data_IF_475360699703
#
_entry.id   IF_475360699703
#
_cell.length_a   1.000
_cell.length_b   1.000
_cell.length_c   1.000
_cell.angle_alpha   90.00
_cell.angle_beta   90.00
_cell.angle_gamma   90.00
#
_symmetry.space_group_name_H-M   'P 1'
#
loop_
_entity.id
_entity.type
_entity.pdbx_description
1 polymer ?
#
# COMPACT_ATOMS: atom_id res chain seq x y z
N UNK A 1 -11.99 5.24 -2.03
CA UNK A 1 -10.99 3.83 -2.22
C UNK A 1 -10.54 4.21 -2.89
N UNK A 2 -9.07 4.22 -3.19
CA UNK A 2 -8.57 4.32 -4.61
C UNK A 2 -8.78 3.30 -5.91
N UNK A 3 -9.07 3.55 -6.67
CA UNK A 3 -10.07 2.87 -8.13
C UNK A 3 -8.26 1.86 -8.72
N UNK A 4 -7.14 2.28 -8.12
CA UNK A 4 -5.90 1.19 -8.50
C UNK A 4 -5.60 0.42 -7.07
N UNK A 5 -6.44 0.50 -5.98
CA UNK A 5 -5.94 -0.57 -5.12
C UNK A 5 -6.38 -2.28 -5.50
N UNK A 6 -7.42 -2.53 -6.09
CA UNK A 6 -7.91 -3.78 -6.47
C UNK A 6 -6.86 -4.35 -7.76
N UNK A 7 -6.29 -3.35 -8.25
CA UNK A 7 -5.50 -3.98 -9.01
C UNK A 7 -3.81 -4.66 -7.50
N UNK A 8 -3.72 -4.07 -6.91
CA UNK A 8 -2.28 -4.62 -6.04
C UNK A 8 -2.94 -5.82 -4.88
N UNK A 9 -4.28 -6.10 -5.12
CA UNK A 9 -4.96 -6.82 -4.32
C UNK A 9 -3.91 -8.53 -3.86
N UNK A 10 -3.39 -8.95 -5.09
CA UNK A 10 -2.54 -10.27 -5.00
C UNK A 10 -1.67 -10.07 -4.46
N UNK A 11 -0.64 -8.65 -4.34
CA UNK A 11 0.42 -8.04 -3.75
C UNK A 11 -0.18 -8.03 -2.57
N UNK A 12 -1.13 -7.73 -1.68
CA UNK A 12 -1.78 -7.40 -0.67
C UNK A 12 -1.64 -9.21 0.13
N UNK A 13 -2.48 -9.71 -0.71
CA UNK A 13 -2.36 -11.05 -0.29
C UNK A 13 -1.00 -11.60 0.36
N UNK A 14 -0.07 -11.48 -0.50
CA UNK A 14 1.47 -11.43 -0.58
C UNK A 14 2.14 -11.10 0.77
N UNK A 15 1.81 -10.42 1.05
CA UNK A 15 2.20 -9.66 2.03
C UNK A 15 0.99 -9.72 4.03
N UNK A 16 0.24 -10.78 3.43
CA UNK A 16 -0.73 -11.04 4.26
C UNK A 16 -1.61 -10.56 5.03
N UNK A 17 -2.13 -9.21 4.16
CA UNK A 17 -3.39 -8.44 4.33
C UNK A 17 -4.58 -8.77 4.10
N UNK A 18 -5.46 -8.79 5.01
CA UNK A 18 -6.77 -9.14 4.34
C UNK A 18 -7.52 -8.33 3.60
N UNK A 19 -7.71 -8.65 2.54
CA UNK A 19 -8.57 -7.42 1.24
C UNK A 19 -10.17 -7.05 1.66
N UNK A 20 -10.18 -6.55 2.70
CA UNK A 20 -11.12 -5.58 3.40
C UNK A 20 -11.21 -4.08 2.45
N UNK A 21 -12.17 -3.36 2.91
CA UNK A 21 -12.69 -2.17 2.66
C UNK A 21 -11.02 -1.23 3.31
N UNK A 22 -11.69 -1.16 4.50
CA UNK A 22 -10.39 -0.78 5.21
C UNK A 22 -9.30 -0.71 5.13
N UNK A 23 -9.38 -2.22 4.90
CA UNK A 23 -7.56 -2.46 5.11
C UNK A 23 -6.48 -1.40 3.45
N UNK A 24 -7.64 -1.54 2.58
CA UNK A 24 -7.27 -0.95 1.22
C UNK A 24 -7.21 0.32 1.48
N UNK A 25 -8.23 1.30 1.79
CA UNK A 25 -8.10 2.68 2.11
C UNK A 25 -6.75 2.72 3.40
N UNK A 26 -6.44 2.02 4.09
CA UNK A 26 -4.90 2.86 4.84
C UNK A 26 -3.39 1.97 4.57
N UNK A 27 -3.71 1.05 3.14
CA UNK A 27 -2.83 0.90 2.31
C UNK A 27 -2.41 1.82 1.06
N UNK A 28 -3.82 2.06 0.59
CA UNK A 28 -3.75 3.68 -0.17
C UNK A 28 -2.99 4.72 0.81
N UNK A 29 -3.29 4.63 1.79
CA UNK A 29 -2.33 6.10 2.67
C UNK A 29 -0.94 5.86 3.20
N UNK A 30 -0.78 4.15 3.13
CA UNK A 30 0.61 4.03 2.61
C UNK A 30 1.24 4.10 1.55
N UNK A 31 1.10 3.51 0.43
CA UNK A 31 1.53 3.79 -0.66
C UNK A 31 1.27 5.60 -1.53
N UNK A 32 0.66 5.74 -1.02
CA UNK A 32 0.85 7.69 -0.90
C UNK A 32 2.06 8.54 -0.17
N UNK A 33 2.30 7.67 1.55
CA UNK A 33 3.02 8.16 1.93
C UNK A 33 5.08 7.60 1.04
N UNK A 34 5.06 6.44 0.75
CA UNK A 34 5.82 5.71 0.07
C UNK A 34 6.53 6.15 -1.54
N UNK A 35 5.49 6.90 -2.28
CA UNK A 35 5.49 7.54 -3.42
C UNK A 35 5.58 9.04 -2.97
N UNK A 36 5.64 9.53 -1.94
CA UNK A 36 5.17 11.22 -1.61
C UNK A 36 4.19 12.18 -2.61
N UNK A 37 3.51 11.46 -2.49
CA UNK A 37 1.81 11.56 -3.29
C UNK A 37 0.68 11.51 -2.43
N UNK A 38 1.13 12.28 -1.37
CA UNK A 38 -0.08 12.62 -0.34
C UNK A 38 -1.13 13.84 -1.09
N UNK A 39 -2.66 12.89 -0.87
CA UNK A 39 -3.92 13.43 -0.88
C UNK A 39 -3.89 13.79 -2.75
N UNK A 40 -3.01 12.77 -3.59
CA UNK A 40 -2.98 12.62 -4.62
C UNK A 40 -4.08 11.49 -5.43
N UNK A 41 -4.66 12.11 -6.12
CA UNK A 41 -5.74 11.08 -6.73
C UNK A 41 -5.43 9.81 -7.50
N UNK A 42 -6.63 9.19 -7.80
CA UNK A 42 -6.20 7.67 -7.73
C UNK A 42 -5.42 7.47 -9.50
N UNK A 43 -5.89 8.39 -10.21
CA UNK A 43 -5.16 8.62 -12.00
C UNK A 43 -3.67 9.34 -11.75
N UNK A 44 -3.13 10.38 -11.13
CA UNK A 44 -2.15 11.01 -10.52
C UNK A 44 -1.06 9.34 -9.67
N UNK A 45 -1.83 8.58 -8.82
CA UNK A 45 -0.55 7.34 -8.06
C UNK A 45 -0.32 6.16 -9.18
N UNK A 46 -1.72 5.87 -9.42
CA UNK A 46 -1.55 4.64 -10.36
C UNK A 46 -0.55 4.39 -11.73
N UNK A 47 -0.33 4.93 -12.77
CA UNK A 47 0.56 5.77 -13.59
C UNK A 47 1.64 5.49 -12.95
N UNK A 48 2.04 6.44 -12.27
CA UNK A 48 3.41 6.60 -11.21
C UNK A 48 3.74 5.08 -10.55
N UNK A 49 2.93 4.67 -9.64
CA UNK A 49 3.21 3.43 -8.88
C UNK A 49 3.37 1.97 -9.70
N UNK A 50 2.41 1.74 -11.15
CA UNK A 50 2.44 0.45 -12.09
C UNK A 50 3.72 0.72 -12.77
N UNK A 51 4.25 1.70 -13.24
CA UNK A 51 5.85 1.78 -13.91
C UNK A 51 6.31 1.81 -12.73
N UNK A 52 6.63 2.07 -11.73
CA UNK A 52 7.69 1.85 -10.83
C UNK A 52 7.47 0.20 -10.63
N UNK A 53 6.66 -0.16 -10.32
CA UNK A 53 6.62 -1.62 -10.24
C UNK A 53 7.16 -3.05 -10.96
N UNK A 54 7.28 -2.44 -12.12
CA UNK A 54 8.01 -3.15 -13.24
C UNK A 54 9.56 -3.48 -13.05
N UNK A 55 10.04 -2.58 -12.36
CA UNK A 55 11.68 -2.96 -12.00
C UNK A 55 11.57 -3.73 -10.51
N UNK A 56 12.26 -4.61 -10.73
CA UNK A 56 11.50 -5.99 -9.78
C UNK A 56 12.45 -5.57 -8.36
N UNK A 57 13.25 -4.62 -8.44
CA UNK A 57 14.13 -4.30 -7.34
C UNK A 57 13.28 -3.16 -6.42
N UNK A 58 12.82 -2.61 -7.04
CA UNK A 58 11.90 -1.61 -6.49
C UNK A 58 10.44 -2.14 -5.84
N UNK A 59 10.20 -3.20 -6.51
CA UNK A 59 8.75 -3.60 -6.35
C UNK A 59 9.45 -4.36 -5.11
N UNK A 60 10.38 -5.13 -4.99
CA UNK A 60 10.55 -5.72 -3.73
C UNK A 60 10.80 -4.70 -2.37
N UNK A 61 11.49 -3.82 -2.41
CA UNK A 61 11.82 -2.69 -1.57
C UNK A 61 10.43 -2.26 -1.11
N UNK A 62 9.58 -2.10 -2.03
CA UNK A 62 8.12 -1.36 -2.03
C UNK A 62 7.32 -2.52 -1.13
N UNK A 63 7.71 -3.88 -1.46
CA UNK A 63 6.45 -5.11 -0.72
C UNK A 63 6.91 -4.45 0.67
N UNK A 64 8.07 -4.89 1.23
CA UNK A 64 9.14 -4.98 2.39
C UNK A 64 8.05 -3.23 3.16
N UNK A 65 8.68 -2.37 2.33
CA UNK A 65 7.82 -0.96 3.18
C UNK A 65 6.49 -1.06 3.52
N UNK A 66 5.97 -1.29 2.86
CA UNK A 66 4.23 -1.76 2.74
C UNK A 66 4.14 -2.73 4.02
N UNK A 67 4.83 -3.87 3.58
CA UNK A 67 4.28 -4.91 5.16
C UNK A 67 5.10 -4.30 6.46
N UNK A 68 6.25 -3.20 6.04
CA UNK A 68 6.72 -2.88 7.89
C UNK A 68 5.73 -1.65 8.09
N UNK A 69 5.03 -1.19 7.56
CA UNK A 69 4.40 0.16 7.47
C UNK A 69 2.75 -0.95 8.13
N UNK A 70 2.64 -1.68 7.86
CA UNK A 70 0.70 -2.93 8.06
C UNK A 70 1.73 -3.11 9.47
N UNK A 71 2.71 -4.02 9.67
CA UNK A 71 3.11 -4.61 10.79
C UNK A 71 3.06 -3.58 11.85
N UNK A 72 3.53 -2.16 11.75
CA UNK A 72 3.41 -1.15 12.91
C UNK A 72 2.33 -0.44 12.94
N UNK A 73 1.09 -1.31 12.38
CA UNK A 73 -0.18 -0.64 12.63
C UNK A 73 -0.88 -1.25 13.86
N UNK A 74 -0.48 -2.71 14.25
CA UNK A 74 -0.87 -3.51 14.91
C UNK A 74 -0.31 -3.19 16.62
N UNK A 75 0.77 -3.01 16.25
CA UNK A 75 1.78 -2.31 17.38
C UNK A 75 1.19 -1.17 18.03
N UNK A 76 0.68 -0.32 17.20
CA UNK A 76 -0.22 1.06 18.06
C UNK A 76 -1.69 0.98 18.48
N UNK A 77 -2.23 -0.10 17.24
CA UNK A 77 -3.40 -0.60 17.52
C UNK A 77 -3.88 -1.14 18.86
N UNK A 78 -2.82 -2.06 19.30
CA UNK A 78 -2.46 -2.72 20.74
C UNK A 78 -2.11 -2.23 21.44
N UNK A 79 -1.52 -0.75 21.65
CA UNK A 79 -0.85 0.12 22.96
C UNK A 79 -2.45 0.89 23.18
N UNK A 80 -3.40 1.08 22.06
CA UNK A 80 -4.73 1.70 22.69
C UNK A 80 -5.32 1.18 22.86
N UNK A 81 -5.56 -0.22 23.19
CA UNK A 81 -6.53 -1.64 23.64
C UNK A 81 -6.43 -1.51 25.11
#
# INVERSE_FOLDING_TARGET
MPCYTINLDPLFEEIGVSITKSARVRLDQYIQEILGTIDADCDTVWPLLNNKLKNPQWAAEFKEQLKTKWAARDWREGLLS
#
